data_IF_776308612155
#
_entry.id   IF_776308612155
#
_cell.length_a   1.000
_cell.length_b   1.000
_cell.length_c   1.000
_cell.angle_alpha   90.00
_cell.angle_beta   90.00
_cell.angle_gamma   90.00
#
_symmetry.space_group_name_H-M   'P 1'
#
loop_
_entity.id
_entity.type
_entity.pdbx_description
1 polymer ?
#
# COMPACT_ATOMS: atom_id res chain seq x y z
N UNK A 1 3.30 -41.38 -59.44
CA UNK A 1 1.63 -41.97 -59.09
C UNK A 1 1.76 -40.65 -58.01
N UNK A 2 1.31 -39.68 -58.71
CA UNK A 2 -0.14 -38.56 -58.28
C UNK A 2 -0.79 -38.86 -56.96
N UNK A 3 -0.85 -38.15 -56.05
CA UNK A 3 -2.34 -38.41 -55.12
C UNK A 3 -2.75 -37.20 -54.67
N UNK A 4 -3.51 -36.40 -54.67
CA UNK A 4 -4.12 -35.00 -55.23
C UNK A 4 -4.30 -34.62 -53.83
N UNK A 5 -4.30 -32.99 -53.79
CA UNK A 5 -4.15 -32.05 -52.93
C UNK A 5 -5.64 -32.11 -52.10
N UNK A 6 -5.65 -31.67 -51.16
CA UNK A 6 -6.81 -31.42 -50.61
C UNK A 6 -6.75 -29.86 -50.51
N UNK A 7 -7.83 -28.69 -50.62
CA UNK A 7 -7.32 -27.61 -50.51
C UNK A 7 -7.99 -27.04 -49.28
N UNK A 8 -6.83 -25.86 -48.77
CA UNK A 8 -7.02 -25.46 -47.14
C UNK A 8 -8.73 -24.11 -47.17
N UNK A 9 -9.45 -25.02 -46.68
CA UNK A 9 -10.69 -23.97 -46.13
C UNK A 9 -9.99 -22.28 -45.86
N UNK A 10 -10.71 -21.57 -47.11
CA UNK A 10 -10.25 -20.62 -46.34
C UNK A 10 -10.53 -19.53 -45.47
N UNK A 11 -10.57 -19.12 -44.27
CA UNK A 11 -10.89 -18.45 -43.69
C UNK A 11 -11.65 -17.14 -43.70
N UNK A 12 -12.69 -16.39 -43.24
CA UNK A 12 -13.05 -15.57 -43.91
C UNK A 12 -13.06 -14.44 -43.13
N UNK A 13 -12.29 -13.71 -44.35
CA UNK A 13 -11.45 -12.53 -43.78
C UNK A 13 -11.97 -11.45 -43.08
N UNK A 14 -11.12 -10.89 -42.35
CA UNK A 14 -11.67 -9.26 -41.39
C UNK A 14 -12.16 -8.45 -42.65
N UNK A 15 -13.33 -8.25 -42.00
CA UNK A 15 -14.12 -6.60 -42.99
C UNK A 15 -12.99 -5.71 -42.38
N UNK A 16 -12.32 -5.29 -43.64
CA UNK A 16 -11.51 -4.01 -43.42
C UNK A 16 -12.70 -2.81 -42.88
N UNK A 17 -12.17 -2.12 -41.67
CA UNK A 17 -12.96 -0.72 -41.57
C UNK A 17 -13.10 0.49 -42.44
N UNK A 18 -13.79 1.15 -42.26
CA UNK A 18 -14.03 2.42 -43.09
C UNK A 18 -12.72 3.19 -42.15
N UNK A 19 -12.19 4.28 -42.94
CA UNK A 19 -11.34 5.45 -42.29
C UNK A 19 -12.24 6.12 -41.02
N UNK A 20 -14.00 6.41 -41.54
CA UNK A 20 -14.50 6.97 -40.44
C UNK A 20 -15.11 6.26 -39.22
N UNK A 21 -15.10 5.30 -39.59
CA UNK A 21 -15.32 4.42 -38.08
C UNK A 21 -13.98 4.02 -37.53
N UNK A 22 -12.70 3.65 -37.50
CA UNK A 22 -11.35 4.26 -37.23
C UNK A 22 -11.17 5.41 -36.91
N UNK A 23 -11.56 6.65 -37.21
CA UNK A 23 -11.36 7.42 -36.60
C UNK A 23 -12.66 7.32 -35.20
N UNK A 24 -13.50 7.31 -35.49
CA UNK A 24 -14.92 7.22 -34.45
C UNK A 24 -14.47 6.34 -33.28
N UNK A 25 -14.37 4.95 -33.34
CA UNK A 25 -13.60 3.98 -32.52
C UNK A 25 -12.11 4.99 -31.93
N UNK A 26 -11.35 5.43 -32.66
CA UNK A 26 -10.19 5.95 -31.79
C UNK A 26 -10.42 7.03 -30.91
N UNK A 27 -11.48 8.08 -31.25
CA UNK A 27 -11.89 8.94 -30.64
C UNK A 27 -12.70 8.85 -29.16
N UNK A 28 -13.35 7.64 -29.68
CA UNK A 28 -13.70 6.96 -28.06
C UNK A 28 -13.01 6.51 -27.33
N UNK A 29 -12.11 5.69 -27.71
CA UNK A 29 -10.33 5.47 -26.93
C UNK A 29 -9.96 6.39 -26.22
N UNK A 30 -9.85 7.54 -26.64
CA UNK A 30 -9.06 8.48 -26.47
C UNK A 30 -9.43 9.30 -25.34
N UNK A 31 -11.12 9.75 -25.49
CA UNK A 31 -12.07 10.30 -24.67
C UNK A 31 -11.92 9.43 -23.36
N UNK A 32 -12.61 7.64 -23.53
CA UNK A 32 -12.23 6.84 -22.16
C UNK A 32 -10.63 6.99 -21.88
N UNK A 33 -9.98 6.96 -22.42
CA UNK A 33 -8.81 6.95 -21.66
C UNK A 33 -8.24 8.77 -21.15
N UNK A 34 -9.16 9.85 -21.65
CA UNK A 34 -8.53 10.75 -21.12
C UNK A 34 -9.65 11.05 -19.91
N UNK A 35 -10.99 10.31 -19.38
CA UNK A 35 -11.68 10.29 -18.78
C UNK A 35 -11.10 9.46 -17.16
N UNK A 36 -10.57 8.51 -17.43
CA UNK A 36 -9.60 7.54 -16.76
C UNK A 36 -8.77 8.11 -16.12
N UNK A 37 -7.99 8.55 -16.81
CA UNK A 37 -6.73 9.41 -16.40
C UNK A 37 -6.97 10.40 -15.40
N UNK A 38 -8.53 10.73 -15.82
CA UNK A 38 -9.09 12.14 -14.57
C UNK A 38 -9.56 11.50 -13.52
N UNK A 39 -10.05 10.38 -13.71
CA UNK A 39 -10.83 9.66 -12.38
C UNK A 39 -9.74 8.91 -11.76
N UNK A 40 -8.87 8.67 -12.40
CA UNK A 40 -8.07 7.31 -11.94
C UNK A 40 -6.31 7.76 -11.28
N UNK A 41 -6.23 9.18 -11.84
CA UNK A 41 -5.45 9.76 -10.84
C UNK A 41 -5.39 10.71 -9.74
N UNK A 42 -6.96 10.75 -9.64
CA UNK A 42 -7.28 11.32 -8.51
C UNK A 42 -7.29 10.86 -6.91
N UNK A 43 -7.09 9.72 -6.63
CA UNK A 43 -6.92 8.88 -5.40
C UNK A 43 -5.21 9.13 -4.97
N UNK A 44 -4.65 9.67 -5.54
CA UNK A 44 -3.08 9.85 -5.01
C UNK A 44 -3.08 11.59 -4.55
N UNK A 45 -3.50 12.25 -5.48
CA UNK A 45 -3.55 13.29 -5.12
C UNK A 45 -4.52 13.72 -4.59
N UNK A 46 -5.71 13.47 -3.89
CA UNK A 46 -6.61 13.45 -3.32
C UNK A 46 -6.11 13.17 -1.51
N UNK A 47 -5.60 12.23 -1.95
CA UNK A 47 -4.90 11.55 -0.48
C UNK A 47 -3.78 12.51 0.03
N UNK A 48 -3.04 12.80 -0.96
CA UNK A 48 -2.22 14.18 -0.16
C UNK A 48 -2.36 15.59 0.18
N UNK A 49 -3.17 15.71 -0.49
CA UNK A 49 -3.85 17.05 -0.02
C UNK A 49 -4.82 16.87 1.31
N UNK A 50 -5.80 16.10 1.18
CA UNK A 50 -6.36 15.51 2.17
C UNK A 50 -5.56 15.29 3.73
N UNK A 51 -4.75 14.46 3.45
CA UNK A 51 -3.67 14.19 4.43
C UNK A 51 -3.16 15.85 5.28
N UNK A 52 -2.76 16.66 3.79
CA UNK A 52 -2.05 17.89 4.20
C UNK A 52 -2.68 19.20 4.81
N UNK A 53 -4.03 19.02 4.30
CA UNK A 53 -5.18 19.80 5.29
C UNK A 53 -5.29 19.26 6.51
N UNK A 54 -5.38 17.75 6.85
CA UNK A 54 -5.60 17.48 8.38
C UNK A 54 -4.31 18.28 9.63
N UNK A 55 -3.24 17.65 8.45
CA UNK A 55 -2.28 18.64 9.00
C UNK A 55 -1.89 19.94 9.38
N UNK A 56 -2.30 20.35 8.60
CA UNK A 56 -2.61 21.88 8.92
C UNK A 56 -3.91 22.28 9.98
N UNK A 57 -4.44 21.46 9.77
CA UNK A 57 -6.12 21.51 10.86
C UNK A 57 -5.77 21.08 12.26
N UNK A 58 -4.54 20.31 12.60
CA UNK A 58 -3.90 20.02 13.52
C UNK A 58 -2.77 20.77 14.27
N UNK A 59 -1.98 20.86 12.96
CA UNK A 59 -0.75 22.25 13.98
C UNK A 59 -1.26 23.47 13.86
N UNK A 60 -2.36 24.00 13.33
CA UNK A 60 -3.14 25.27 14.10
C UNK A 60 -4.04 25.37 15.04
N UNK A 61 -3.87 24.00 15.87
CA UNK A 61 -4.27 23.88 16.98
C UNK A 61 -3.23 23.46 18.06
N UNK A 62 -2.05 23.32 17.60
CA UNK A 62 -0.98 22.87 18.37
C UNK A 62 -1.07 21.60 18.27
N UNK A 63 -1.66 20.84 18.01
CA UNK A 63 -1.49 19.12 17.76
C UNK A 63 -0.59 19.00 16.87
N UNK A 64 -0.02 17.51 17.38
CA UNK A 64 0.45 17.12 16.20
C UNK A 64 -0.14 15.77 15.50
N UNK A 65 0.37 15.39 14.33
CA UNK A 65 -0.60 14.19 13.45
C UNK A 65 0.55 13.62 12.84
N UNK A 66 0.21 12.05 12.92
CA UNK A 66 0.70 11.19 12.03
C UNK A 66 0.14 10.19 10.90
N UNK A 67 0.87 9.83 9.74
CA UNK A 67 0.37 8.85 8.63
C UNK A 67 0.13 7.77 9.13
N UNK A 68 -0.77 7.16 8.53
CA UNK A 68 -1.76 5.72 8.75
C UNK A 68 -1.40 4.74 7.72
N UNK A 69 -0.49 4.05 7.73
CA UNK A 69 -0.46 3.18 6.44
C UNK A 69 0.47 4.15 5.08
N UNK A 70 -0.57 3.57 3.95
CA UNK A 70 -0.25 4.82 3.12
C UNK A 70 1.15 4.92 2.67
N UNK A 71 2.14 4.07 2.54
CA UNK A 71 3.27 3.92 2.18
C UNK A 71 4.02 4.76 1.23
N UNK A 72 2.96 4.81 -0.33
CA UNK A 72 3.15 5.46 -1.45
C UNK A 72 3.11 6.79 -1.18
N UNK A 73 2.58 7.62 -0.51
CA UNK A 73 1.98 9.05 -0.70
C UNK A 73 3.54 9.76 0.26
N UNK A 74 4.48 8.78 1.29
CA UNK A 74 5.28 9.59 2.08
C UNK A 74 6.27 10.38 1.96
N UNK A 75 6.71 10.31 0.81
CA UNK A 75 7.53 11.50 0.11
C UNK A 75 6.91 12.65 0.33
N UNK A 76 5.65 12.99 -0.14
CA UNK A 76 4.61 13.82 -0.62
C UNK A 76 4.39 14.46 0.84
N UNK A 77 3.85 13.72 2.03
CA UNK A 77 3.34 14.50 3.29
C UNK A 77 4.56 14.11 4.93
N UNK A 78 5.44 13.91 4.55
CA UNK A 78 6.34 13.23 5.41
C UNK A 78 6.99 14.33 6.48
N UNK A 79 6.91 15.67 5.67
CA UNK A 79 7.46 17.09 6.09
C UNK A 79 6.41 17.96 7.45
N UNK A 80 4.92 17.38 7.36
CA UNK A 80 3.93 17.83 7.94
C UNK A 80 3.68 16.68 8.99
N UNK A 81 3.89 15.34 9.08
CA UNK A 81 3.79 14.33 10.06
C UNK A 81 4.49 14.33 10.79
N UNK A 82 4.62 14.15 12.05
CA UNK A 82 5.49 14.02 13.55
C UNK A 82 5.47 12.80 13.17
N UNK A 83 4.74 11.61 13.06
CA UNK A 83 5.22 10.04 13.16
C UNK A 83 4.43 9.23 11.77
N UNK A 84 4.54 7.79 11.99
CA UNK A 84 3.72 6.84 10.94
C UNK A 84 3.40 6.01 12.09
N UNK A 85 2.08 5.62 12.01
CA UNK A 85 1.19 4.24 12.23
C UNK A 85 0.95 3.44 11.30
N UNK A 86 2.10 2.43 11.26
CA UNK A 86 1.98 1.20 9.82
C UNK A 86 1.35 -0.31 11.00
N UNK A 87 0.79 -0.94 10.02
CA UNK A 87 0.05 -2.23 10.63
C UNK A 87 0.57 -3.22 9.05
N UNK A 88 1.14 -4.23 10.05
CA UNK A 88 1.65 -5.47 9.31
C UNK A 88 2.78 -5.23 8.14
N UNK A 89 3.45 -4.10 8.32
CA UNK A 89 4.76 -4.28 7.64
C UNK A 89 5.41 -5.62 7.62
N UNK A 90 5.93 -6.01 8.57
CA UNK A 90 6.95 -7.16 8.41
C UNK A 90 6.11 -8.17 7.54
N UNK A 91 4.23 -8.90 8.15
CA UNK A 91 3.88 -9.59 7.13
C UNK A 91 3.65 -9.53 6.10
N UNK A 92 3.61 -8.05 4.91
CA UNK A 92 3.45 -7.66 3.66
C UNK A 92 4.62 -7.54 3.34
N UNK A 93 6.14 -7.56 3.83
CA UNK A 93 7.29 -6.90 3.85
C UNK A 93 7.42 -5.71 2.93
N UNK A 94 7.04 -4.61 3.67
CA UNK A 94 6.62 -3.41 3.80
C UNK A 94 7.35 -2.45 4.77
N UNK A 95 8.05 -2.99 5.42
CA UNK A 95 8.74 -2.43 6.04
C UNK A 95 10.09 -0.84 5.97
N UNK A 96 11.01 -1.46 4.61
CA UNK A 96 11.07 -0.84 4.09
C UNK A 96 11.10 0.45 3.94
N UNK A 97 9.73 0.79 3.11
CA UNK A 97 8.62 2.00 3.08
C UNK A 97 8.80 3.06 4.06
N UNK A 98 8.73 2.64 5.45
CA UNK A 98 7.97 3.38 6.60
C UNK A 98 9.78 3.41 7.36
N UNK A 99 10.77 2.99 6.56
CA UNK A 99 12.17 3.33 7.42
C UNK A 99 12.55 5.15 6.73
N UNK A 100 11.79 5.33 5.71
CA UNK A 100 11.73 6.65 5.62
C UNK A 100 11.32 7.68 7.20
N UNK A 101 10.40 7.36 7.73
CA UNK A 101 10.26 8.19 8.95
C UNK A 101 11.22 8.18 9.87
N UNK A 102 12.37 6.54 10.30
CA UNK A 102 12.96 7.25 11.17
C UNK A 102 14.21 7.67 10.41
N UNK A 103 14.74 7.40 9.19
CA UNK A 103 15.88 8.63 8.20
C UNK A 103 15.34 9.59 8.78
N UNK A 104 14.58 10.21 8.80
CA UNK A 104 13.88 11.71 9.08
C UNK A 104 13.93 12.14 10.46
N UNK A 105 14.55 11.08 11.48
CA UNK A 105 14.55 11.23 12.34
C UNK A 105 13.00 11.49 13.33
N UNK A 106 11.83 10.30 12.63
CA UNK A 106 10.55 10.44 13.62
C UNK A 106 9.94 8.83 13.43
N UNK A 107 9.29 8.68 14.71
CA UNK A 107 9.36 7.62 15.33
C UNK A 107 7.79 6.39 13.98
N UNK A 108 8.22 5.40 13.89
CA UNK A 108 6.84 3.96 13.51
C UNK A 108 6.59 3.52 14.46
N UNK A 109 4.98 3.74 14.65
CA UNK A 109 4.26 3.42 15.73
C UNK A 109 3.73 1.95 14.69
N UNK A 110 4.47 1.00 15.17
CA UNK A 110 4.03 -0.35 13.94
C UNK A 110 3.43 -1.26 15.14
N UNK A 111 2.38 -1.85 13.98
CA UNK A 111 1.07 -2.90 15.22
C UNK A 111 1.39 -4.38 14.20
N UNK A 112 1.67 -5.47 14.69
CA UNK A 112 1.79 -6.56 14.22
C UNK A 112 0.34 -7.42 14.64
N UNK A 113 -0.30 -8.21 13.62
CA UNK A 113 -1.60 -9.01 14.22
C UNK A 113 -0.94 -10.58 14.37
N UNK A 114 -0.61 -10.99 15.43
CA UNK A 114 -0.45 -12.39 15.04
C UNK A 114 -1.31 -13.36 15.14
N UNK A 115 -1.79 -14.34 14.71
CA UNK A 115 -2.76 -15.16 14.52
C UNK A 115 -2.21 -16.16 15.84
N UNK A 116 -3.18 -17.08 16.14
CA UNK A 116 -3.36 -17.74 17.25
C UNK A 116 -2.46 -17.73 19.10
N UNK A 117 -2.54 -16.47 19.04
CA UNK A 117 -2.31 -16.03 20.37
C UNK A 117 -2.98 -16.18 21.46
N UNK A 118 -3.45 -16.54 22.32
CA UNK A 118 -4.30 -16.92 23.68
C UNK A 118 -3.14 -15.78 24.20
N UNK A 119 -4.33 -15.12 24.80
CA UNK A 119 -3.97 -13.88 26.00
C UNK A 119 -2.98 -14.05 26.88
N UNK A 120 -3.02 -15.27 27.35
CA UNK A 120 -1.82 -15.58 28.58
C UNK A 120 -0.26 -16.27 27.94
N UNK A 121 -0.02 -16.19 27.02
CA UNK A 121 1.14 -16.61 26.68
C UNK A 121 2.55 -15.64 26.36
N UNK A 122 3.24 -15.51 27.24
CA UNK A 122 4.46 -14.86 27.26
C UNK A 122 5.10 -15.40 26.26
N UNK A 123 5.05 -16.50 25.62
CA UNK A 123 6.36 -17.43 24.73
C UNK A 123 5.96 -16.26 23.42
N UNK A 124 4.72 -16.04 22.99
CA UNK A 124 4.08 -15.49 21.65
C UNK A 124 5.07 -14.56 21.13
N UNK A 125 5.51 -13.56 22.02
CA UNK A 125 6.11 -12.00 21.79
C UNK A 125 7.97 -13.18 21.28
N UNK A 126 7.92 -14.17 21.73
CA UNK A 126 9.36 -14.86 20.83
C UNK A 126 9.18 -15.47 19.61
N UNK A 127 8.05 -15.30 19.58
CA UNK A 127 7.03 -16.72 17.87
C UNK A 127 7.11 -15.85 16.51
N UNK A 128 6.95 -14.29 17.15
CA UNK A 128 6.49 -13.02 15.89
C UNK A 128 7.39 -13.12 15.25
N UNK A 129 7.37 -12.90 14.14
CA UNK A 129 8.68 -12.59 13.16
C UNK A 129 8.95 -11.43 13.68
N UNK A 130 8.25 -10.19 13.65
CA UNK A 130 8.30 -8.95 13.87
C UNK A 130 9.20 -8.20 15.21
N UNK A 131 9.11 -9.35 16.23
CA UNK A 131 10.13 -9.52 17.74
C UNK A 131 11.68 -10.42 17.39
N UNK A 132 11.60 -11.09 15.62
CA UNK A 132 12.81 -11.54 15.93
C UNK A 132 13.53 -11.16 14.57
N UNK A 133 13.27 -9.95 13.57
CA UNK A 133 13.44 -9.77 12.20
C UNK A 133 14.12 -8.27 12.74
N UNK A 134 15.35 -7.40 11.85
CA UNK A 134 16.06 -6.63 11.80
C UNK A 134 14.96 -5.69 10.80
N UNK A 135 14.01 -6.05 10.20
CA UNK A 135 12.85 -5.25 9.12
C UNK A 135 12.02 -4.53 9.96
N UNK A 136 12.01 -4.29 11.06
CA UNK A 136 11.36 -3.31 11.75
C UNK A 136 11.94 -2.71 12.94
N UNK A 137 13.59 -2.68 12.53
CA UNK A 137 14.68 -2.35 13.45
C UNK A 137 14.18 -0.45 13.52
N UNK A 138 14.23 -0.02 14.93
CA UNK A 138 13.86 1.11 14.78
C UNK A 138 12.58 1.33 15.37
N UNK A 139 11.48 0.46 15.22
CA UNK A 139 10.42 0.79 15.15
C UNK A 139 9.38 0.82 16.06
N UNK A 140 8.26 1.51 17.14
CA UNK A 140 7.65 0.97 18.26
C UNK A 140 7.16 0.00 17.74
N UNK A 141 7.37 -1.20 18.16
CA UNK A 141 6.43 -2.48 17.56
C UNK A 141 5.64 -2.98 18.74
N UNK A 142 4.07 -2.89 18.45
CA UNK A 142 3.55 -3.71 19.50
C UNK A 142 2.48 -5.03 18.61
N UNK A 143 2.16 -6.35 19.29
CA UNK A 143 1.39 -7.03 19.03
C UNK A 143 0.22 -6.68 19.89
N UNK A 144 -1.07 -6.99 18.42
CA UNK A 144 -2.61 -6.68 19.18
C UNK A 144 -3.00 -7.36 18.61
N UNK A 145 -4.32 -7.63 19.09
CA UNK A 145 -5.45 -8.40 18.37
C UNK A 145 -6.32 -7.71 17.21
N UNK A 146 -6.59 -8.15 16.35
CA UNK A 146 -7.32 -7.07 15.21
C UNK A 146 -8.57 -6.32 15.75
N UNK A 147 -9.01 -6.41 16.71
CA UNK A 147 -10.47 -5.69 17.28
C UNK A 147 -9.72 -4.91 18.00
N UNK A 148 -8.45 -4.59 18.13
CA UNK A 148 -7.77 -3.71 19.28
C UNK A 148 -8.33 -3.42 20.50
N UNK A 149 -8.41 -4.20 20.88
CA UNK A 149 -8.79 -4.40 22.20
C UNK A 149 -7.90 -4.06 23.46
N UNK A 150 -8.15 -4.56 24.81
CA UNK A 150 -7.10 -3.97 25.66
C UNK A 150 -5.81 -4.93 25.69
N UNK A 151 -5.91 -6.01 25.37
CA UNK A 151 -4.61 -6.49 24.97
C UNK A 151 -3.25 -6.54 24.81
N UNK A 152 -2.49 -6.41 24.45
CA UNK A 152 -0.93 -5.66 24.58
C UNK A 152 -0.06 -6.57 24.33
N UNK A 153 1.00 -6.67 23.39
CA UNK A 153 2.21 -7.16 23.89
C UNK A 153 3.63 -6.21 23.25
N UNK A 154 4.41 -6.46 24.31
CA UNK A 154 5.48 -5.32 23.51
C UNK A 154 6.63 -6.72 23.14
N UNK A 155 7.50 -6.55 21.88
CA UNK A 155 8.40 -6.81 21.59
C UNK A 155 9.19 -6.71 22.60
N UNK A 156 9.94 -8.10 23.49
CA UNK A 156 10.99 -8.02 24.47
C UNK A 156 12.45 -7.54 23.89
N UNK A 157 12.95 -6.99 24.21
CA UNK A 157 14.29 -6.70 23.33
C UNK A 157 15.14 -7.82 23.99
N UNK A 158 16.24 -8.58 22.72
CA UNK A 158 16.87 -9.79 23.17
C UNK A 158 17.63 -9.70 24.31
N UNK A 159 17.11 -10.74 24.94
CA UNK A 159 17.77 -10.46 26.29
C UNK A 159 19.60 -11.49 26.00
N UNK A 160 20.34 -10.93 26.19
CA UNK A 160 21.58 -10.60 26.18
C UNK A 160 22.18 -11.78 27.20
#
# INVERSE_FOLDING_TARGET
MEKTRDAPHAGKGWKSWSTRKKFLVVSLILLVVAAGIGIGIGVGLDSVDYVNFLADAAHSRGMSIGLKNAGSIIPSVIGQMQWSVNEQCVQNNECSTYEAFINASKPVFHIEYPKNVTDDDISVSQSVPACKSDDSNGFSTILKNLNLDTWIQMCQPASN
#
